data_IF_397524738445
#
_entry.id   IF_397524738445
#
_cell.length_a   1.000
_cell.length_b   1.000
_cell.length_c   1.000
_cell.angle_alpha   90.00
_cell.angle_beta   90.00
_cell.angle_gamma   90.00
#
_symmetry.space_group_name_H-M   'P 1'
#
loop_
_entity.id
_entity.type
_entity.pdbx_description
1 polymer ?
#
# COMPACT_ATOMS: atom_id res chain seq x y z
N UNK A 1 -3.36 -36.37 -10.93
CA UNK A 1 -3.77 -34.81 -11.29
C UNK A 1 -2.54 -34.11 -11.85
N UNK A 2 -1.64 -34.41 -12.64
CA UNK A 2 -0.68 -33.62 -12.46
C UNK A 2 -0.70 -32.00 -12.98
N UNK A 3 -2.40 -31.80 -13.76
CA UNK A 3 -2.26 -30.75 -14.08
C UNK A 3 -2.74 -29.80 -13.27
N UNK A 4 -3.48 -30.06 -12.10
CA UNK A 4 -4.30 -30.12 -10.76
C UNK A 4 -3.29 -29.37 -10.05
N UNK A 5 -1.80 -30.18 -9.85
CA UNK A 5 -0.72 -29.93 -9.26
C UNK A 5 0.00 -28.71 -9.55
N UNK A 6 0.33 -28.46 -11.19
CA UNK A 6 0.64 -27.30 -11.69
C UNK A 6 -0.25 -25.74 -11.42
N UNK A 7 -1.82 -26.46 -11.31
CA UNK A 7 -2.44 -24.87 -11.13
C UNK A 7 -2.34 -24.46 -9.78
N UNK A 8 -2.25 -25.87 -8.87
CA UNK A 8 -2.16 -25.44 -7.26
C UNK A 8 -0.68 -24.30 -6.95
N UNK A 9 0.48 -24.90 -8.13
CA UNK A 9 1.74 -24.37 -8.02
C UNK A 9 1.43 -22.66 -8.15
N UNK A 10 0.92 -22.87 -9.49
CA UNK A 10 0.51 -21.04 -9.84
C UNK A 10 -0.39 -20.24 -8.46
N UNK A 11 -1.46 -20.92 -8.10
CA UNK A 11 -2.10 -20.87 -6.85
C UNK A 11 -1.08 -20.37 -5.78
N UNK A 12 -0.23 -21.17 -5.42
CA UNK A 12 0.51 -20.52 -4.37
C UNK A 12 1.81 -19.33 -4.98
N UNK A 13 1.75 -18.79 -5.83
CA UNK A 13 2.34 -17.90 -6.30
C UNK A 13 1.54 -16.64 -6.21
N UNK A 14 -0.04 -16.98 -7.05
CA UNK A 14 -0.49 -16.02 -6.48
C UNK A 14 -1.10 -15.41 -5.64
N UNK A 15 -1.34 -15.96 -4.45
CA UNK A 15 -1.52 -15.94 -2.96
C UNK A 15 -1.04 -14.90 -2.21
N UNK A 16 0.11 -14.79 -2.22
CA UNK A 16 1.13 -13.53 -1.64
C UNK A 16 0.62 -12.31 -2.60
N UNK A 17 0.54 -12.50 -3.76
CA UNK A 17 -0.08 -10.94 -4.73
C UNK A 17 -1.09 -10.89 -4.69
N UNK A 18 -2.36 -12.32 -4.27
CA UNK A 18 -4.10 -11.25 -3.80
C UNK A 18 -4.11 -10.83 -2.67
N UNK A 19 -2.82 -11.21 -1.68
CA UNK A 19 -3.00 -10.52 -0.14
C UNK A 19 -2.03 -9.10 -0.03
N UNK A 20 -1.78 -9.09 -1.36
CA UNK A 20 -1.10 -7.47 -1.43
C UNK A 20 -1.92 -6.60 -1.48
N UNK A 21 -1.98 -5.42 -0.70
CA UNK A 21 -2.66 -4.19 -0.51
C UNK A 21 -1.92 -3.32 -1.68
N UNK A 22 -2.71 -1.83 -1.80
CA UNK A 22 -2.53 -0.99 -2.72
C UNK A 22 -1.23 -0.79 -2.96
N UNK A 23 -0.34 -0.38 -1.95
CA UNK A 23 0.64 0.28 -1.48
C UNK A 23 2.07 -0.75 -2.18
N UNK A 24 1.56 -1.98 -1.88
CA UNK A 24 2.59 -3.18 -2.41
C UNK A 24 2.04 -3.23 -4.03
N UNK A 25 1.32 -3.33 -4.42
CA UNK A 25 0.99 -3.34 -5.96
C UNK A 25 1.42 -1.92 -6.40
N UNK A 26 1.56 -0.85 -6.02
CA UNK A 26 2.50 0.14 -6.83
C UNK A 26 3.76 0.33 -6.38
N UNK A 27 4.28 -0.09 -5.65
CA UNK A 27 5.50 -0.58 -4.84
C UNK A 27 5.83 -1.66 -6.64
N UNK A 28 5.62 -2.71 -6.49
CA UNK A 28 6.09 -3.84 -7.45
C UNK A 28 5.77 -3.17 -8.96
N UNK A 29 4.87 -2.30 -9.48
CA UNK A 29 4.78 -1.72 -10.66
C UNK A 29 6.02 -0.36 -10.43
N UNK A 30 6.50 -0.06 -9.68
CA UNK A 30 7.34 1.03 -9.64
C UNK A 30 8.77 -0.11 -10.13
N UNK A 31 8.77 -0.78 -9.12
CA UNK A 31 10.20 -1.75 -9.30
C UNK A 31 10.48 -2.20 -11.25
N UNK A 32 9.33 -2.49 -11.53
CA UNK A 32 8.93 -3.17 -13.03
C UNK A 32 9.29 -2.10 -13.94
N UNK A 33 8.99 -0.62 -13.78
CA UNK A 33 9.42 0.02 -14.74
C UNK A 33 10.77 1.21 -14.16
N UNK A 34 11.16 1.20 -13.14
CA UNK A 34 11.98 2.08 -12.80
C UNK A 34 13.32 1.61 -12.42
N UNK A 35 13.27 -0.11 -12.06
CA UNK A 35 13.74 -0.83 -11.17
C UNK A 35 13.90 -1.97 -12.05
N UNK A 36 13.69 -2.05 -12.91
CA UNK A 36 13.87 -4.01 -13.45
C UNK A 36 14.86 -4.68 -12.55
N UNK A 37 16.07 -4.33 -12.53
CA UNK A 37 17.40 -4.98 -12.13
C UNK A 37 16.85 -5.74 -11.01
N UNK A 38 16.44 -4.64 -10.19
CA UNK A 38 16.03 -4.94 -8.90
C UNK A 38 14.92 -5.70 -8.48
N UNK A 39 14.01 -5.36 -9.59
CA UNK A 39 12.88 -6.16 -9.54
C UNK A 39 12.79 -8.07 -9.77
N UNK A 40 13.76 -8.00 -11.14
CA UNK A 40 14.50 -9.52 -11.70
C UNK A 40 15.19 -10.31 -10.08
N UNK A 41 16.29 -9.54 -9.70
CA UNK A 41 16.75 -10.23 -8.62
C UNK A 41 16.07 -10.15 -7.19
N UNK A 42 14.94 -9.72 -7.16
CA UNK A 42 14.20 -10.17 -5.91
C UNK A 42 13.06 -10.98 -6.85
N UNK A 43 12.40 -11.25 -7.57
CA UNK A 43 11.66 -12.25 -8.60
C UNK A 43 12.17 -13.37 -8.52
N UNK A 44 14.19 -13.39 -8.77
CA UNK A 44 14.41 -14.66 -8.65
C UNK A 44 15.06 -15.46 -7.44
N UNK A 45 15.28 -14.55 -6.53
CA UNK A 45 15.71 -14.86 -5.11
C UNK A 45 14.26 -15.31 -4.62
N UNK A 46 13.29 -15.31 -5.09
CA UNK A 46 11.61 -15.31 -4.13
C UNK A 46 11.15 -14.15 -2.95
N UNK A 47 12.14 -12.96 -3.06
CA UNK A 47 11.91 -12.22 -2.45
C UNK A 47 11.22 -11.29 -2.63
N UNK A 48 10.35 -11.19 -3.48
CA UNK A 48 9.60 -10.13 -4.25
C UNK A 48 8.62 -10.17 -3.31
N UNK A 49 7.77 -11.00 -3.22
CA UNK A 49 6.50 -10.83 -2.27
C UNK A 49 6.53 -10.66 -1.19
N UNK A 50 7.60 -10.81 -0.47
CA UNK A 50 7.87 -10.72 0.97
C UNK A 50 8.30 -8.97 1.36
N UNK A 51 8.92 -8.72 0.12
CA UNK A 51 9.20 -7.65 0.44
C UNK A 51 8.26 -6.84 -0.29
N UNK A 52 7.08 -6.92 -1.12
CA UNK A 52 6.16 -6.34 -1.40
C UNK A 52 4.70 -6.24 -0.05
N UNK A 53 4.74 -7.18 0.42
CA UNK A 53 3.96 -7.40 1.68
C UNK A 53 4.88 -6.08 2.88
N UNK A 54 5.99 -6.38 3.43
CA UNK A 54 6.65 -5.69 4.04
C UNK A 54 6.24 -4.26 3.35
N UNK A 55 6.78 -3.83 2.12
CA UNK A 55 5.93 -2.24 2.03
C UNK A 55 4.51 -1.99 2.25
N UNK A 56 3.73 -2.77 2.04
CA UNK A 56 2.33 -2.40 1.98
C UNK A 56 1.90 -2.30 3.73
N UNK A 57 2.66 -3.08 4.59
CA UNK A 57 2.95 -3.17 5.66
C UNK A 57 2.93 -1.46 6.67
N UNK A 58 4.24 -1.58 6.48
CA UNK A 58 4.84 -0.09 6.53
C UNK A 58 3.99 0.68 6.15
N UNK A 59 3.28 1.01 4.88
CA UNK A 59 2.61 2.15 4.51
C UNK A 59 1.51 2.59 5.41
N UNK A 60 1.03 1.17 5.88
CA UNK A 60 -0.30 1.14 6.47
C UNK A 60 -0.03 2.00 8.07
N UNK A 61 0.79 1.05 8.85
CA UNK A 61 1.08 1.84 9.89
C UNK A 61 1.93 3.54 9.73
N UNK A 62 2.30 3.61 8.80
CA UNK A 62 2.74 5.11 8.49
C UNK A 62 1.54 5.89 8.51
N UNK A 63 0.38 5.46 7.96
CA UNK A 63 -1.05 6.17 7.56
C UNK A 63 -1.80 6.38 8.68
N UNK A 64 -1.45 5.24 9.63
CA UNK A 64 -2.82 4.95 11.00
C UNK A 64 -1.56 5.71 11.65
N UNK A 65 -0.12 6.20 12.45
CA UNK A 65 0.19 7.08 13.11
C UNK A 65 -0.10 8.85 12.73
N UNK A 66 0.23 8.70 11.20
CA UNK A 66 0.44 10.13 11.35
C UNK A 66 -1.21 10.78 10.62
N UNK A 67 -2.19 9.81 10.40
CA UNK A 67 -3.53 10.36 10.04
C UNK A 67 -4.34 11.45 11.28
N UNK A 68 -4.45 10.57 12.66
CA UNK A 68 -5.22 11.13 13.75
C UNK A 68 -4.22 12.10 13.74
N UNK A 69 -3.01 12.28 13.81
CA UNK A 69 -2.62 13.78 13.91
C UNK A 69 -2.85 14.57 13.66
N UNK A 70 -2.70 14.08 12.18
CA UNK A 70 -3.44 15.45 11.28
C UNK A 70 -4.92 15.95 11.03
N UNK A 71 -5.31 14.91 11.31
CA UNK A 71 -7.08 15.23 11.80
C UNK A 71 -7.26 15.91 12.92
N UNK A 72 -6.44 15.95 14.03
CA UNK A 72 -6.45 16.92 14.90
C UNK A 72 -5.91 18.39 15.14
N UNK A 73 -4.74 18.41 13.88
CA UNK A 73 -4.33 19.80 13.91
C UNK A 73 -5.50 20.28 12.75
N UNK A 74 -5.95 19.37 11.98
CA UNK A 74 -6.79 20.20 10.74
C UNK A 74 -8.51 20.64 11.75
N UNK A 75 -8.08 20.08 12.54
CA UNK A 75 -10.08 20.00 13.47
C UNK A 75 -11.13 19.22 12.83
N UNK A 76 -10.54 18.05 12.16
CA UNK A 76 -11.59 17.21 11.36
C UNK A 76 -11.83 16.24 12.73
N UNK A 77 -12.77 16.61 13.30
CA UNK A 77 -13.56 15.55 14.29
C UNK A 77 -14.44 14.86 13.83
N UNK A 78 -15.28 13.89 15.34
CA UNK A 78 -16.24 13.46 15.09
C UNK A 78 -17.76 14.60 15.17
N UNK A 79 -17.75 15.65 16.04
CA UNK A 79 -18.51 16.67 15.97
C UNK A 79 -18.56 17.10 14.94
N UNK A 80 -17.76 17.65 13.91
CA UNK A 80 -17.68 18.19 12.43
C UNK A 80 -18.52 16.71 11.51
N UNK A 81 -18.05 15.89 11.76
CA UNK A 81 -18.70 14.85 11.05
C UNK A 81 -20.19 14.72 11.41
N UNK A 82 -20.61 14.65 12.00
CA UNK A 82 -21.89 14.87 12.90
C UNK A 82 -22.34 16.37 12.61
N UNK A 83 -21.74 17.24 12.13
CA UNK A 83 -22.99 18.41 12.20
C UNK A 83 -22.41 18.87 10.57
N UNK A 84 -21.53 18.36 10.59
CA UNK A 84 -21.65 18.65 8.31
C UNK A 84 -20.65 17.65 7.95
N UNK A 85 -21.29 16.73 7.43
CA UNK A 85 -20.56 15.34 6.94
C UNK A 85 -19.98 15.50 5.68
N UNK A 86 -20.27 16.29 4.92
CA UNK A 86 -19.38 16.82 3.21
C UNK A 86 -18.43 17.09 3.77
N UNK A 87 -18.73 18.30 4.13
CA UNK A 87 -17.09 19.08 5.12
C UNK A 87 -16.20 17.91 5.63
N UNK A 88 -16.76 16.82 6.21
CA UNK A 88 -15.75 16.03 7.10
C UNK A 88 -15.01 15.63 5.81
N UNK A 89 -15.81 14.77 5.01
CA UNK A 89 -15.25 13.77 3.93
C UNK A 89 -14.46 14.41 2.81
N UNK A 90 -14.35 15.95 2.56
CA UNK A 90 -13.97 16.69 1.93
C UNK A 90 -12.37 16.64 2.65
N UNK A 91 -12.20 16.96 4.26
CA UNK A 91 -11.15 17.85 5.03
C UNK A 91 -10.79 15.67 4.50
N UNK A 92 -11.46 14.97 5.23
CA UNK A 92 -10.40 13.72 5.18
C UNK A 92 -9.85 13.27 4.19
N UNK A 93 -10.44 13.26 2.75
CA UNK A 93 -9.64 13.06 1.49
C UNK A 93 -8.68 13.66 1.39
N UNK A 94 -8.31 15.44 1.81
CA UNK A 94 -7.23 15.96 1.50
C UNK A 94 -6.25 15.22 2.57
N UNK A 95 -6.39 15.11 3.92
CA UNK A 95 -5.12 14.65 4.38
C UNK A 95 -4.92 13.45 4.09
N UNK A 96 -5.50 12.24 3.27
CA UNK A 96 -5.33 11.15 3.21
C UNK A 96 -4.79 11.16 1.79
N UNK A 97 -4.74 12.52 1.04
CA UNK A 97 -4.02 12.38 0.19
C UNK A 97 -2.98 12.80 0.55
N UNK A 98 -2.72 13.78 1.40
CA UNK A 98 -1.35 14.42 1.56
C UNK A 98 -0.37 13.03 2.64
N UNK A 99 -0.86 12.41 3.24
CA UNK A 99 -0.05 11.23 3.93
C UNK A 99 0.24 10.57 2.60
N UNK A 100 -0.54 10.02 1.89
CA UNK A 100 -0.06 9.07 1.06
C UNK A 100 1.12 9.65 -0.15
N UNK A 101 1.11 10.88 -0.22
CA UNK A 101 2.23 11.37 -1.27
C UNK A 101 3.20 11.48 -0.31
N UNK A 102 3.26 11.35 1.24
CA UNK A 102 4.31 11.16 1.45
C UNK A 102 5.19 9.70 1.85
N UNK A 103 3.55 9.14 1.98
CA UNK A 103 4.40 7.44 1.82
C UNK A 103 4.95 7.03 0.55
N UNK A 104 4.44 7.45 -0.59
CA UNK A 104 4.72 6.97 -1.87
C UNK A 104 6.05 7.30 -2.57
N UNK A 105 6.61 8.50 -1.65
CA UNK A 105 8.00 9.38 -1.76
C UNK A 105 9.04 8.54 -1.05
N UNK A 106 8.47 8.06 0.20
CA UNK A 106 9.47 7.67 0.95
C UNK A 106 9.81 6.16 1.09
N UNK A 107 8.32 5.23 0.72
CA UNK A 107 8.60 3.81 0.97
C UNK A 107 8.11 3.55 -0.63
N UNK A 108 6.95 4.00 -1.33
CA UNK A 108 6.76 3.14 -2.47
C UNK A 108 7.87 3.39 -3.78
N UNK A 109 7.83 4.85 -3.72
CA UNK A 109 9.11 5.03 -4.88
C UNK A 109 10.18 5.27 -5.16
N UNK A 110 11.00 4.68 -3.99
CA UNK A 110 12.31 4.48 -4.51
C UNK A 110 13.05 3.50 -4.85
#
# INVERSE_FOLDING_TARGET
>A
MPILKAILNLKLYEQPETSIGKYGRMRKSYLKEHRPILYNHLLMSEKLYPHLLEIDRAARERMDAMLPHMMEVAGVTEELKACDPIRWVGLMNTLKAQVEEVLLQELVYI
#
